data_IF_390202782475
#
_entry.id   IF_390202782475
#
_cell.length_a   1.000
_cell.length_b   1.000
_cell.length_c   1.000
_cell.angle_alpha   90.00
_cell.angle_beta   90.00
_cell.angle_gamma   90.00
#
_symmetry.space_group_name_H-M   'P 1'
#
loop_
_entity.id
_entity.type
_entity.pdbx_description
1 polymer ?
#
# COMPACT_ATOMS: atom_id res chain seq x y z
N UNK A 1 13.02 -40.35 66.60
CA UNK A 1 11.72 -40.55 67.19
C UNK A 1 11.20 -39.11 67.56
N UNK A 2 10.63 -38.05 66.50
CA UNK A 2 9.01 -37.74 66.90
C UNK A 2 8.86 -37.26 68.02
N UNK A 3 8.01 -36.06 68.17
CA UNK A 3 7.13 -34.62 66.96
C UNK A 3 7.31 -33.97 68.09
N UNK A 4 6.61 -32.42 68.03
CA UNK A 4 6.17 -31.60 66.74
C UNK A 4 6.80 -30.07 67.19
N UNK A 5 6.46 -29.28 65.70
CA UNK A 5 6.13 -27.95 65.74
C UNK A 5 5.02 -27.56 64.63
N UNK A 6 4.52 -26.62 64.73
CA UNK A 6 3.98 -26.44 64.36
C UNK A 6 4.08 -25.48 63.16
N UNK A 7 3.64 -25.44 61.92
CA UNK A 7 3.50 -24.68 60.87
C UNK A 7 2.44 -23.57 60.89
N UNK A 8 3.44 -21.98 60.32
CA UNK A 8 2.88 -20.46 60.43
C UNK A 8 1.56 -20.79 58.85
N UNK A 9 0.79 -19.99 58.74
CA UNK A 9 -0.13 -19.78 58.17
C UNK A 9 0.73 -19.09 56.37
N UNK A 10 0.10 -19.21 55.12
CA UNK A 10 0.70 -19.21 54.31
C UNK A 10 0.03 -17.82 53.83
N UNK A 11 0.63 -16.61 53.63
CA UNK A 11 0.03 -15.40 53.43
C UNK A 11 -0.59 -15.75 51.80
N UNK A 12 -1.58 -15.65 51.44
CA UNK A 12 -2.24 -16.03 49.92
C UNK A 12 -2.69 -14.42 48.78
N UNK A 13 -1.09 -14.10 48.67
CA UNK A 13 -0.89 -12.79 48.16
C UNK A 13 -1.02 -12.92 46.37
N UNK A 14 -1.70 -13.98 45.99
CA UNK A 14 -1.89 -14.28 44.54
C UNK A 14 -2.94 -13.37 43.79
N UNK A 15 -4.11 -13.20 44.40
CA UNK A 15 -4.99 -12.62 43.92
C UNK A 15 -4.98 -11.16 43.64
N UNK A 16 -4.49 -10.48 44.15
CA UNK A 16 -4.06 -9.15 43.35
C UNK A 16 -3.34 -8.70 42.16
N UNK A 17 -2.90 -9.61 41.86
CA UNK A 17 -1.71 -9.17 40.51
C UNK A 17 -2.52 -9.56 39.15
N UNK A 18 -3.47 -10.58 39.42
CA UNK A 18 -4.05 -10.69 38.07
C UNK A 18 -4.87 -9.49 37.54
N UNK A 19 -5.98 -9.32 38.50
CA UNK A 19 -7.01 -8.18 38.44
C UNK A 19 -6.72 -6.94 37.73
N UNK A 20 -5.58 -6.31 37.69
CA UNK A 20 -4.85 -4.74 37.65
C UNK A 20 -4.45 -5.37 36.22
N UNK A 21 -4.03 -6.89 36.14
CA UNK A 21 -3.24 -7.39 34.47
C UNK A 21 -4.55 -7.22 33.32
N UNK A 22 -5.19 -8.01 34.20
CA UNK A 22 -6.67 -8.10 33.31
C UNK A 22 -7.40 -7.06 33.11
N UNK A 23 -7.77 -6.19 33.99
CA UNK A 23 -8.05 -4.74 33.31
C UNK A 23 -7.39 -4.00 32.60
N UNK A 24 -5.70 -3.64 32.44
CA UNK A 24 -5.20 -3.12 31.69
C UNK A 24 -5.34 -4.25 30.51
N UNK A 25 -5.54 -4.76 30.22
CA UNK A 25 -5.29 -5.77 29.03
C UNK A 25 -6.93 -5.14 28.01
N UNK A 26 -7.80 -5.57 29.09
CA UNK A 26 -9.38 -5.12 28.41
C UNK A 26 -9.47 -4.11 28.28
N UNK A 27 -8.55 -3.03 28.50
CA UNK A 27 -8.98 -1.49 28.82
C UNK A 27 -7.93 -1.01 26.66
N UNK A 28 -6.61 -2.27 27.05
CA UNK A 28 -5.77 -2.14 25.49
C UNK A 28 -7.11 -2.37 24.16
N UNK A 29 -7.21 -3.70 24.39
CA UNK A 29 -8.71 -4.08 23.86
C UNK A 29 -9.75 -3.15 23.49
N UNK A 30 -10.37 -2.48 24.09
CA UNK A 30 -11.70 -1.51 24.35
C UNK A 30 -11.07 -0.27 23.60
N UNK A 31 -10.10 0.44 23.76
CA UNK A 31 -9.16 1.03 23.02
C UNK A 31 -8.54 0.86 21.51
N UNK A 32 -8.30 -0.23 21.20
CA UNK A 32 -7.98 -0.76 19.76
C UNK A 32 -9.71 -1.21 19.11
N UNK A 33 -10.45 -1.54 19.62
CA UNK A 33 -11.84 -1.84 19.36
C UNK A 33 -12.11 -0.31 18.74
N UNK A 34 -12.52 0.10 19.33
CA UNK A 34 -13.28 2.09 19.41
C UNK A 34 -12.13 2.76 18.11
N UNK A 35 -11.00 2.50 18.07
CA UNK A 35 -10.09 3.13 16.96
C UNK A 35 -10.31 2.37 15.93
N UNK A 36 -10.83 0.95 15.90
CA UNK A 36 -10.96 0.39 14.49
C UNK A 36 -12.38 0.81 14.12
N UNK A 37 -13.33 1.11 14.74
CA UNK A 37 -14.39 1.32 14.72
C UNK A 37 -14.62 2.19 14.24
N UNK A 38 -14.38 3.70 14.60
CA UNK A 38 -13.73 5.16 14.04
C UNK A 38 -13.37 5.12 12.82
N UNK A 39 -12.44 3.98 12.73
CA UNK A 39 -11.42 3.86 11.03
C UNK A 39 -12.57 3.73 9.65
N UNK A 40 -13.68 2.39 10.65
CA UNK A 40 -14.61 1.93 9.54
C UNK A 40 -16.07 3.13 9.37
N UNK A 41 -16.53 3.65 10.25
CA UNK A 41 -16.97 4.95 9.93
C UNK A 41 -16.47 5.86 9.10
N UNK A 42 -15.23 6.31 9.12
CA UNK A 42 -14.49 6.61 8.20
C UNK A 42 -14.58 6.42 7.16
N UNK A 43 -14.30 5.51 6.78
CA UNK A 43 -13.94 5.09 5.57
C UNK A 43 -15.02 4.66 4.97
N UNK A 44 -16.40 4.10 5.29
CA UNK A 44 -17.88 4.67 4.90
C UNK A 44 -18.21 5.79 4.62
N UNK A 45 -18.43 6.38 5.30
CA UNK A 45 -18.49 8.05 5.08
C UNK A 45 -17.99 8.97 4.28
N UNK A 46 -16.86 8.44 3.80
CA UNK A 46 -15.95 9.20 3.01
C UNK A 46 -15.93 8.33 1.40
N UNK A 47 -15.34 7.33 1.46
CA UNK A 47 -14.90 6.30 0.66
C UNK A 47 -16.74 5.76 0.11
N UNK A 48 -17.67 5.37 0.70
CA UNK A 48 -18.54 4.62 0.35
C UNK A 48 -19.84 5.34 -0.95
N UNK A 49 -19.51 7.19 -0.86
CA UNK A 49 -20.57 7.38 -2.00
C UNK A 49 -19.75 7.74 -3.22
N UNK A 50 -18.38 8.13 -3.28
CA UNK A 50 -17.48 8.14 -4.16
C UNK A 50 -17.05 6.69 -4.86
N UNK A 51 -16.90 5.33 -3.98
CA UNK A 51 -16.71 4.12 -4.36
C UNK A 51 -17.78 3.86 -5.35
N UNK A 52 -19.24 4.08 -5.24
CA UNK A 52 -20.40 3.62 -5.13
C UNK A 52 -20.72 4.21 -6.48
N UNK A 53 -20.44 5.47 -7.11
CA UNK A 53 -20.73 6.35 -7.90
C UNK A 53 -19.49 5.15 -8.69
N UNK A 54 -18.24 5.80 -8.57
CA UNK A 54 -17.47 4.65 -9.71
C UNK A 54 -17.55 3.41 -10.43
N UNK A 55 -17.98 2.58 -9.20
CA UNK A 55 -18.62 0.96 -9.27
C UNK A 55 -19.23 1.22 -10.89
N UNK A 56 -20.24 2.14 -10.71
CA UNK A 56 -21.27 1.95 -11.46
C UNK A 56 -21.04 2.86 -12.95
N UNK A 57 -19.89 3.84 -12.89
CA UNK A 57 -19.74 4.77 -14.33
C UNK A 57 -18.50 4.95 -14.63
N UNK A 58 -17.81 4.44 -13.93
CA UNK A 58 -16.35 4.28 -14.46
C UNK A 58 -15.48 2.94 -15.31
N UNK A 59 -14.77 3.39 -16.29
CA UNK A 59 -14.30 2.56 -16.82
C UNK A 59 -13.50 1.48 -16.76
N UNK A 60 -12.66 1.19 -15.64
CA UNK A 60 -12.10 0.27 -15.03
C UNK A 60 -12.90 -0.19 -14.73
N UNK A 61 -13.77 0.28 -13.68
CA UNK A 61 -14.64 -0.36 -12.36
C UNK A 61 -15.92 -1.54 -13.40
N UNK A 62 -16.51 -0.34 -14.44
CA UNK A 62 -17.33 -1.51 -15.87
C UNK A 62 -16.74 -2.64 -16.14
N UNK A 63 -15.76 -2.41 -16.83
CA UNK A 63 -15.09 -3.37 -17.33
C UNK A 63 -14.59 -4.75 -16.76
N UNK A 64 -13.71 -4.52 -15.24
CA UNK A 64 -13.61 -5.66 -14.32
C UNK A 64 -15.20 -6.18 -13.88
N UNK A 65 -16.27 -5.48 -13.79
CA UNK A 65 -17.53 -6.23 -13.25
C UNK A 65 -18.33 -6.95 -14.17
N UNK A 66 -17.99 -6.33 -15.41
CA UNK A 66 -18.07 -7.68 -16.56
C UNK A 66 -17.53 -8.56 -16.71
N UNK A 67 -15.98 -8.48 -16.53
CA UNK A 67 -15.50 -9.69 -16.46
C UNK A 67 -15.74 -10.97 -15.38
N UNK A 68 -16.44 -10.26 -14.18
CA UNK A 68 -16.62 -10.80 -13.16
C UNK A 68 -17.98 -11.77 -13.12
N UNK A 69 -18.41 -11.12 -13.90
CA UNK A 69 -19.78 -11.55 -14.48
C UNK A 69 -19.66 -12.34 -16.03
N UNK A 70 -18.35 -12.88 -16.34
CA UNK A 70 -18.39 -13.40 -18.11
C UNK A 70 -17.13 -14.75 -16.84
N UNK A 71 -16.78 -14.20 -15.69
CA UNK A 71 -16.19 -15.88 -15.28
C UNK A 71 -17.04 -16.55 -14.68
N UNK A 72 -18.10 -15.56 -14.29
CA UNK A 72 -19.30 -17.11 -13.37
C UNK A 72 -20.46 -17.35 -14.76
N UNK A 73 -20.67 -16.42 -15.63
CA UNK A 73 -21.12 -17.21 -16.77
C UNK A 73 -20.19 -18.07 -17.55
N UNK A 74 -19.23 -18.72 -16.71
CA UNK A 74 -18.15 -20.11 -17.13
C UNK A 74 -17.56 -19.94 -18.40
N UNK A 75 -17.28 -18.50 -18.83
CA UNK A 75 -16.85 -17.69 -19.95
C UNK A 75 -15.08 -18.24 -20.02
N UNK A 76 -14.44 -18.85 -20.83
CA UNK A 76 -12.94 -19.15 -20.66
C UNK A 76 -11.96 -17.12 -20.44
N UNK A 77 -12.19 -16.59 -19.21
CA UNK A 77 -11.55 -15.40 -19.60
C UNK A 77 -10.66 -15.27 -17.90
N UNK A 78 -9.77 -16.20 -18.92
CA UNK A 78 -8.52 -15.96 -17.15
C UNK A 78 -7.44 -14.53 -17.61
N UNK A 79 -8.10 -14.12 -16.05
CA UNK A 79 -7.29 -12.75 -15.96
C UNK A 79 -6.04 -13.14 -15.41
N UNK A 80 -4.62 -12.17 -15.64
CA UNK A 80 -3.41 -13.02 -14.66
C UNK A 80 -3.27 -12.69 -13.23
N UNK A 81 -4.60 -11.31 -12.95
CA UNK A 81 -5.02 -11.22 -11.68
C UNK A 81 -6.38 -11.32 -11.31
N UNK A 82 -7.08 -12.47 -10.85
CA UNK A 82 -8.31 -12.67 -10.77
C UNK A 82 -8.99 -12.28 -9.41
N UNK A 83 -8.07 -11.49 -8.27
CA UNK A 83 -8.84 -11.14 -6.76
C UNK A 83 -10.05 -11.03 -7.13
N UNK A 84 -9.71 -9.28 -7.26
CA UNK A 84 -10.75 -8.65 -7.24
C UNK A 84 -12.37 -8.91 -7.94
N UNK A 85 -12.29 -9.95 -9.10
CA UNK A 85 -13.44 -10.57 -9.86
C UNK A 85 -13.89 -11.59 -8.56
N UNK A 86 -13.30 -12.42 -8.31
CA UNK A 86 -12.99 -13.20 -7.02
C UNK A 86 -14.37 -12.79 -5.90
N UNK A 87 -13.73 -12.00 -5.49
CA UNK A 87 -14.20 -11.32 -4.13
C UNK A 87 -15.54 -10.77 -4.01
N UNK A 88 -15.70 -10.20 -5.67
CA UNK A 88 -17.14 -9.26 -5.88
C UNK A 88 -17.94 -10.71 -6.33
N UNK A 89 -17.74 -11.26 -6.92
CA UNK A 89 -18.60 -12.38 -7.20
C UNK A 89 -19.17 -13.66 -6.09
N UNK A 90 -18.20 -13.54 -4.99
CA UNK A 90 -18.44 -14.41 -3.47
C UNK A 90 -19.26 -13.14 -2.76
N UNK A 91 -19.09 -11.93 -2.98
CA UNK A 91 -20.42 -10.77 -2.17
C UNK A 91 -21.42 -10.89 -2.76
N UNK A 92 -21.20 -10.67 -3.82
CA UNK A 92 -22.72 -10.70 -4.99
C UNK A 92 -23.42 -11.79 -4.81
N UNK A 93 -22.70 -13.43 -4.34
CA UNK A 93 -23.67 -14.65 -3.51
C UNK A 93 -23.68 -14.22 -2.10
N UNK A 94 -23.01 -14.05 -1.52
CA UNK A 94 -23.28 -14.45 0.21
C UNK A 94 -23.56 -12.79 0.89
N UNK A 95 -24.91 -11.94 -0.21
CA UNK A 95 -25.07 -10.52 0.49
C UNK A 95 -26.48 -10.35 -0.41
N UNK A 96 -26.61 -11.36 -1.63
CA UNK A 96 -27.60 -11.03 -2.76
C UNK A 96 -27.93 -9.73 -3.11
N UNK A 97 -26.70 -9.36 -3.18
CA UNK A 97 -26.67 -7.82 -3.95
C UNK A 97 -25.94 -7.53 -5.12
N UNK A 98 -26.73 -6.33 -6.07
CA UNK A 98 -26.09 -6.41 -7.72
C UNK A 98 -24.20 -6.33 -7.54
N UNK A 99 -23.33 -6.51 -9.00
CA UNK A 99 -22.24 -6.37 -8.42
C UNK A 99 -21.31 -5.18 -8.46
N UNK A 100 -22.17 -3.67 -8.52
CA UNK A 100 -21.52 -2.71 -8.15
C UNK A 100 -21.99 -2.33 -6.68
N UNK A 101 -22.75 -2.88 -6.26
CA UNK A 101 -22.97 -2.83 -4.44
C UNK A 101 -21.93 -3.92 -3.88
N UNK A 102 -21.58 -5.13 -4.42
CA UNK A 102 -20.30 -5.98 -4.50
C UNK A 102 -19.64 -5.41 -4.26
N UNK A 103 -18.75 -4.89 -5.42
CA UNK A 103 -17.45 -3.86 -5.53
C UNK A 103 -17.24 -2.89 -4.37
N UNK A 104 -18.26 -2.00 -4.14
CA UNK A 104 -18.56 -0.71 -3.16
C UNK A 104 -17.97 -1.77 -1.94
N UNK A 105 -18.68 -2.47 -0.97
CA UNK A 105 -18.29 -3.18 -0.34
C UNK A 105 -16.51 -3.95 -0.26
N UNK A 106 -16.22 -4.62 -1.26
CA UNK A 106 -15.03 -5.17 -1.52
C UNK A 106 -14.22 -3.94 -1.46
N UNK A 107 -14.20 -2.94 -2.07
CA UNK A 107 -13.12 -1.33 -2.13
C UNK A 107 -13.23 -0.76 -1.10
N UNK A 108 -14.67 -0.46 -0.30
CA UNK A 108 -14.83 0.31 1.25
C UNK A 108 -14.05 -0.84 1.99
N UNK A 109 -13.92 -2.17 2.09
CA UNK A 109 -13.60 -2.80 3.21
C UNK A 109 -11.76 -2.80 2.52
N UNK A 110 -11.42 -2.73 1.74
CA UNK A 110 -10.26 -2.49 0.99
C UNK A 110 -9.20 -1.67 1.81
N UNK A 111 -10.02 -0.25 1.41
CA UNK A 111 -9.85 0.83 1.75
C UNK A 111 -9.26 0.87 3.41
N UNK A 112 -10.93 0.50 4.10
CA UNK A 112 -10.67 0.77 5.71
C UNK A 112 -9.47 -0.66 6.19
N UNK A 113 -8.91 -1.76 5.52
CA UNK A 113 -8.14 -2.77 5.56
C UNK A 113 -6.78 -1.99 5.96
N UNK A 114 -6.18 -1.29 4.79
CA UNK A 114 -5.24 -0.32 4.29
C UNK A 114 -5.13 0.86 5.42
N UNK A 115 -6.24 1.61 6.26
CA UNK A 115 -6.52 1.93 7.72
C UNK A 115 -5.96 1.48 8.55
N UNK A 116 -6.67 0.62 8.77
CA UNK A 116 -5.60 -0.65 10.20
C UNK A 116 -4.43 -0.62 10.11
N UNK A 117 -3.89 -1.02 9.02
CA UNK A 117 -2.40 -1.22 9.08
C UNK A 117 -1.50 -0.10 9.18
N UNK A 118 -2.26 1.15 8.25
CA UNK A 118 -1.23 2.25 8.82
C UNK A 118 -1.86 2.62 10.18
N UNK A 119 -2.54 2.65 10.83
CA UNK A 119 -3.11 3.03 12.18
C UNK A 119 -2.23 2.34 13.23
N UNK A 120 -2.13 0.46 13.07
CA UNK A 120 -1.13 0.02 13.36
C UNK A 120 0.26 0.26 13.45
N UNK A 121 0.74 0.36 11.94
CA UNK A 121 2.10 0.85 12.22
C UNK A 121 2.55 2.41 12.88
N UNK A 122 2.00 3.40 12.68
CA UNK A 122 1.93 4.81 13.54
C UNK A 122 1.75 4.58 14.61
N UNK A 123 0.40 3.96 15.15
CA UNK A 123 0.18 3.80 16.49
C UNK A 123 1.58 3.25 17.63
N UNK A 124 2.57 2.54 16.93
CA UNK A 124 3.60 2.13 17.55
C UNK A 124 4.51 3.53 18.51
N UNK A 125 4.71 5.06 17.40
CA UNK A 125 4.87 5.48 18.18
C UNK A 125 4.45 6.77 18.10
N UNK A 126 3.12 7.03 18.71
CA UNK A 126 2.24 7.92 18.79
C UNK A 126 1.08 7.88 19.97
N UNK A 127 0.37 9.11 19.97
CA UNK A 127 -1.02 8.65 20.59
C UNK A 127 -1.70 8.11 19.48
N UNK A 128 -3.15 7.77 20.21
CA UNK A 128 -3.74 7.39 19.53
C UNK A 128 -5.27 7.59 18.32
N UNK A 129 -5.40 9.49 18.58
CA UNK A 129 -6.08 9.94 17.64
C UNK A 129 -5.10 10.85 17.08
N UNK A 130 -3.61 10.76 16.95
CA UNK A 130 -2.80 11.26 16.16
C UNK A 130 -2.29 9.82 15.00
N UNK A 131 -2.18 8.95 15.34
CA UNK A 131 -2.49 7.67 14.75
C UNK A 131 -3.59 7.63 13.55
N UNK A 132 -4.98 7.71 13.67
CA UNK A 132 -5.79 8.12 13.65
C UNK A 132 -5.90 9.00 12.26
N UNK A 133 -5.62 10.20 12.96
CA UNK A 133 -5.21 11.23 11.88
C UNK A 133 -4.45 11.05 10.67
N UNK A 134 -3.23 10.91 11.22
CA UNK A 134 -2.49 10.83 9.89
C UNK A 134 -2.47 9.29 9.01
N UNK A 135 -3.66 8.50 9.66
CA UNK A 135 -3.85 6.90 9.05
C UNK A 135 -5.06 7.56 8.06
N UNK A 136 -5.80 8.39 8.34
CA UNK A 136 -7.02 9.08 7.54
C UNK A 136 -6.33 9.58 6.40
N UNK A 137 -5.35 11.00 6.80
CA UNK A 137 -4.69 11.57 5.75
C UNK A 137 -4.22 11.14 4.55
N UNK A 138 -3.33 9.72 4.89
CA UNK A 138 -2.61 8.72 3.77
C UNK A 138 -3.73 8.24 3.39
N UNK A 139 -4.82 7.98 3.51
CA UNK A 139 -6.19 7.48 2.66
C UNK A 139 -6.36 8.68 1.22
N UNK A 140 -5.99 9.56 1.84
CA UNK A 140 -6.86 10.79 0.79
C UNK A 140 -5.22 11.51 -0.20
N UNK A 141 -4.47 11.69 0.70
CA UNK A 141 -3.21 11.90 -0.05
C UNK A 141 -2.91 12.14 -1.55
N UNK A 142 -2.32 13.07 -1.97
CA UNK A 142 -2.12 13.58 -3.45
C UNK A 142 -0.80 14.18 -3.45
N UNK A 143 -0.25 14.12 -4.68
CA UNK A 143 1.04 15.01 -5.15
C UNK A 143 0.72 16.79 -4.84
N UNK A 144 1.41 17.93 -5.04
CA UNK A 144 0.98 19.22 -4.71
C UNK A 144 0.79 19.30 -6.39
N UNK A 145 -0.61 19.71 -6.72
CA UNK A 145 -1.44 20.24 -7.90
C UNK A 145 -0.71 21.58 -8.73
N UNK A 146 0.23 21.57 -7.72
CA UNK A 146 0.39 23.63 -8.59
C UNK A 146 0.35 23.70 -9.72
N UNK A 147 0.42 22.55 -11.07
CA UNK A 147 0.62 22.93 -12.19
C UNK A 147 -1.35 23.02 -13.00
N UNK A 148 -2.48 22.42 -12.16
CA UNK A 148 -3.46 22.32 -12.31
C UNK A 148 -3.54 23.61 -12.91
N UNK A 149 -3.85 24.76 -12.70
CA UNK A 149 -3.73 26.23 -13.06
C UNK A 149 -3.61 25.93 -14.61
N UNK A 150 -2.65 26.01 -14.90
CA UNK A 150 -1.74 26.02 -15.98
C UNK A 150 -2.63 25.14 -17.15
N UNK A 151 -2.38 23.47 -17.01
CA UNK A 151 -2.51 22.49 -17.76
C UNK A 151 -3.75 21.72 -17.32
N UNK A 152 -4.70 21.91 -15.88
CA UNK A 152 -5.77 21.21 -16.30
C UNK A 152 -5.74 19.80 -15.23
N UNK A 153 -5.02 19.81 -15.01
CA UNK A 153 -4.62 17.84 -14.97
C UNK A 153 -4.11 17.94 -13.73
N UNK A 154 -5.13 17.09 -12.73
CA UNK A 154 -4.84 16.52 -11.05
C UNK A 154 -3.64 15.29 -10.84
N UNK A 155 -3.95 14.80 -11.95
CA UNK A 155 -3.38 13.37 -11.53
C UNK A 155 -2.10 12.91 -12.92
N UNK A 156 -2.76 13.06 -13.89
CA UNK A 156 -1.38 13.27 -15.45
C UNK A 156 -0.36 13.93 -15.47
N UNK A 157 0.64 13.48 -15.32
CA UNK A 157 2.09 14.01 -15.12
C UNK A 157 2.59 13.73 -13.96
N UNK A 158 1.72 13.46 -12.70
CA UNK A 158 2.05 13.21 -11.36
C UNK A 158 2.41 11.83 -10.83
N UNK A 159 3.15 11.79 -9.74
CA UNK A 159 3.11 10.52 -9.53
C UNK A 159 2.00 9.87 -8.48
N UNK A 160 0.89 9.52 -9.34
CA UNK A 160 -0.09 9.36 -8.06
C UNK A 160 0.04 8.84 -6.55
N UNK A 161 -0.47 8.89 -5.49
CA UNK A 161 -0.24 7.96 -4.33
C UNK A 161 -1.88 8.03 -4.05
N UNK A 162 -3.15 8.67 -3.67
CA UNK A 162 -4.31 8.33 -3.96
C UNK A 162 -5.18 8.14 -5.12
N UNK A 163 -5.67 7.27 -5.57
CA UNK A 163 -6.56 7.40 -6.77
C UNK A 163 -7.54 6.20 -6.30
N UNK A 164 -8.74 6.62 -7.20
CA UNK A 164 -9.96 6.03 -6.62
C UNK A 164 -10.82 5.25 -7.82
N UNK A 165 -10.49 5.42 -8.86
CA UNK A 165 -10.95 4.90 -10.07
C UNK A 165 -10.27 3.57 -10.59
N UNK A 166 -9.15 2.84 -10.19
CA UNK A 166 -8.49 1.73 -10.38
C UNK A 166 -9.06 0.27 -8.84
N UNK A 167 -9.88 -0.43 -9.17
CA UNK A 167 -10.08 -1.46 -7.87
C UNK A 167 -9.13 -1.91 -7.64
N UNK A 168 -8.59 -2.83 -8.55
CA UNK A 168 -7.40 -3.40 -8.25
C UNK A 168 -6.17 -3.12 -7.70
N UNK A 169 -6.18 -1.77 -8.04
CA UNK A 169 -5.22 -1.18 -7.36
C UNK A 169 -5.88 -1.12 -5.83
N UNK A 170 -6.66 -0.26 -5.23
CA UNK A 170 -7.18 -0.42 -3.63
C UNK A 170 -7.01 -1.07 -3.25
N UNK A 171 -7.11 -2.45 -4.36
CA UNK A 171 -7.28 -3.97 -3.46
C UNK A 171 -5.98 -4.03 -2.78
N UNK A 172 -5.20 -3.87 -3.76
CA UNK A 172 -3.75 -4.32 -3.95
C UNK A 172 -2.47 -3.16 -2.70
N UNK A 173 -3.10 -2.16 -2.32
CA UNK A 173 -2.81 -1.44 -1.18
C UNK A 173 -2.51 -2.42 -0.03
N UNK A 174 -3.00 -2.71 0.88
CA UNK A 174 -3.22 -3.37 2.05
C UNK A 174 -2.50 -4.36 1.43
N UNK A 175 -2.49 -5.23 0.63
CA UNK A 175 -1.63 -6.77 0.10
C UNK A 175 -0.52 -6.42 0.39
N UNK A 176 -0.18 -5.62 -0.20
CA UNK A 176 1.28 -4.91 -0.52
C UNK A 176 2.34 -4.54 0.64
N UNK A 177 1.50 -3.45 1.86
CA UNK A 177 1.66 -3.01 2.63
C UNK A 177 2.28 -4.63 4.37
N UNK A 178 1.43 -5.83 4.01
CA UNK A 178 1.65 -6.58 4.23
C UNK A 178 2.56 -7.17 3.92
N UNK A 179 2.95 -7.62 3.07
CA UNK A 179 4.12 -8.36 2.33
C UNK A 179 5.47 -7.22 2.23
N UNK A 180 5.26 -6.19 2.48
CA UNK A 180 6.42 -5.06 2.16
C UNK A 180 7.05 -5.09 4.10
N UNK A 181 5.74 -5.68 5.52
CA UNK A 181 6.61 -5.80 6.74
C UNK A 181 7.14 -7.04 6.84
N UNK A 182 5.95 -8.06 6.34
CA UNK A 182 6.72 -9.15 6.03
C UNK A 182 8.26 -9.61 5.91
N UNK A 183 8.23 -8.37 4.98
CA UNK A 183 9.70 -8.79 4.12
C UNK A 183 10.68 -8.32 4.43
N UNK A 184 10.75 -7.06 4.89
CA UNK A 184 11.89 -6.04 6.10
C UNK A 184 11.79 -6.48 7.30
N UNK A 185 10.76 -7.76 7.95
CA UNK A 185 10.65 -8.05 9.07
C UNK A 185 11.41 -9.96 8.99
N UNK A 186 11.51 -10.32 7.95
CA UNK A 186 12.63 -11.50 7.81
C UNK A 186 14.16 -11.26 7.42
N UNK A 187 14.44 -9.60 7.35
CA UNK A 187 15.98 -9.20 7.40
C UNK A 187 16.29 -9.12 8.62
N UNK A 188 15.48 -8.01 9.63
CA UNK A 188 15.38 -7.01 10.86
C UNK A 188 15.11 -7.87 11.93
N UNK A 189 14.40 -9.38 11.84
CA UNK A 189 14.23 -10.23 13.32
C UNK A 189 14.10 -11.29 12.62
N UNK A 190 15.77 -12.11 12.38
CA UNK A 190 15.76 -13.44 11.46
C UNK A 190 15.14 -14.05 12.83
N UNK A 191 15.82 -13.97 14.06
CA UNK A 191 14.78 -15.16 15.16
C UNK A 191 13.44 -15.09 15.05
N UNK A 192 12.56 -14.32 14.70
CA UNK A 192 11.28 -14.90 14.01
C UNK A 192 11.09 -15.05 12.56
N UNK A 193 11.84 -15.95 11.87
CA UNK A 193 11.97 -16.40 10.78
C UNK A 193 11.40 -17.81 10.95
N UNK A 194 9.86 -17.86 11.65
CA UNK A 194 9.53 -18.95 11.43
C UNK A 194 8.38 -19.53 10.53
N UNK A 195 7.78 -20.85 10.04
CA UNK A 195 7.22 -20.98 9.16
C UNK A 195 5.65 -20.13 9.18
N UNK A 196 5.00 -19.64 10.20
CA UNK A 196 4.56 -18.37 10.32
C UNK A 196 4.34 -17.41 9.59
N UNK A 197 5.66 -17.14 10.28
CA UNK A 197 5.56 -15.61 9.48
C UNK A 197 6.24 -16.27 7.86
N UNK A 198 6.85 -17.17 7.28
CA UNK A 198 7.06 -17.08 6.04
C UNK A 198 5.83 -17.52 5.05
N UNK A 199 4.64 -17.85 5.55
CA UNK A 199 3.69 -18.96 5.25
C UNK A 199 2.51 -17.46 4.70
N UNK A 200 2.94 -16.38 6.32
CA UNK A 200 2.26 -15.07 5.45
C UNK A 200 2.91 -14.36 5.26
N UNK A 201 3.98 -14.14 4.58
CA UNK A 201 4.67 -13.14 3.67
C UNK A 201 4.56 -13.98 1.91
N UNK A 202 4.34 -15.29 2.07
CA UNK A 202 4.44 -16.08 0.74
C UNK A 202 2.58 -15.69 -0.02
N UNK A 203 1.76 -15.97 1.09
CA UNK A 203 0.60 -15.60 1.01
C UNK A 203 0.01 -14.13 0.88
N UNK A 204 1.25 -13.32 1.00
CA UNK A 204 0.43 -11.72 1.02
C UNK A 204 0.79 -11.61 -0.23
N UNK A 205 2.27 -12.01 -0.87
CA UNK A 205 3.02 -11.76 -2.30
C UNK A 205 2.08 -12.84 -3.26
N UNK A 206 1.69 -13.82 -2.97
CA UNK A 206 0.46 -14.37 -3.86
C UNK A 206 -0.62 -13.57 -3.87
N UNK A 207 -1.62 -12.81 -2.58
CA UNK A 207 -2.36 -11.93 -2.92
C UNK A 207 -2.26 -10.91 -3.78
N UNK A 208 -1.04 -10.21 -3.15
CA UNK A 208 -0.49 -9.32 -4.16
C UNK A 208 -0.52 -8.95 -5.39
N UNK A 209 -0.10 -10.16 -6.08
CA UNK A 209 0.05 -10.76 -7.39
C UNK A 209 -1.30 -11.04 -8.31
N UNK A 210 -1.71 -11.60 -7.22
CA UNK A 210 -3.11 -12.12 -8.13
C UNK A 210 -4.24 -10.76 -7.85
N UNK A 211 -4.04 -9.98 -7.25
CA UNK A 211 -4.68 -8.55 -7.11
C UNK A 211 -4.66 -7.72 -8.19
N UNK A 212 -2.88 -7.36 -8.44
CA UNK A 212 -2.54 -6.68 -9.25
C UNK A 212 -1.01 -6.99 -9.42
N UNK A 213 0.04 -6.86 -10.49
CA UNK A 213 1.30 -7.71 -10.44
C UNK A 213 2.24 -6.64 -10.60
N UNK A 214 2.09 -5.23 -10.05
CA UNK A 214 2.84 -4.13 -10.24
C UNK A 214 3.65 -4.16 -8.75
N UNK A 215 3.29 -4.39 -7.83
CA UNK A 215 3.83 -4.22 -6.12
C UNK A 215 5.10 -5.69 -6.54
N UNK A 216 4.46 -6.54 -6.94
CA UNK A 216 5.80 -8.07 -7.30
C UNK A 216 6.94 -7.17 -8.51
N UNK A 217 6.62 -6.78 -9.18
CA UNK A 217 7.42 -6.70 -10.04
C UNK A 217 8.81 -5.46 -9.68
N UNK A 218 8.11 -4.75 -8.59
CA UNK A 218 8.99 -3.91 -7.75
C UNK A 218 9.35 -4.33 -6.40
N UNK A 219 8.77 -5.70 -6.02
CA UNK A 219 9.55 -5.46 -4.95
C UNK A 219 10.61 -6.37 -4.73
N UNK A 220 10.49 -7.33 -5.46
CA UNK A 220 11.77 -8.08 -6.10
C UNK A 220 13.03 -7.51 -6.04
N UNK A 221 13.45 -6.86 -7.31
CA UNK A 221 14.18 -5.76 -7.49
C UNK A 221 14.88 -4.72 -6.27
N UNK A 222 13.29 -4.33 -5.68
CA UNK A 222 14.26 -3.21 -4.39
C UNK A 222 14.31 -4.31 -3.24
N UNK A 223 13.96 -5.09 -3.30
CA UNK A 223 14.94 -6.13 -1.91
C UNK A 223 16.22 -6.55 -2.20
N UNK A 224 16.67 -6.77 -3.33
CA UNK A 224 17.66 -7.40 -3.72
C UNK A 224 18.47 -5.78 -3.45
N UNK A 225 18.04 -4.64 -3.96
CA UNK A 225 18.52 -3.27 -3.84
C UNK A 225 19.02 -3.26 -1.99
N UNK A 226 17.83 -3.07 -1.56
CA UNK A 226 17.87 -3.06 -0.33
C UNK A 226 18.75 -3.92 0.59
N UNK A 227 18.73 -5.11 -0.08
CA UNK A 227 19.67 -6.14 0.45
C UNK A 227 21.05 -6.12 0.38
N UNK A 228 21.31 -5.24 -0.86
CA UNK A 228 23.04 -4.71 -1.56
C UNK A 228 23.02 -3.22 -0.72
N UNK A 229 22.28 -2.64 -0.28
CA UNK A 229 22.55 -0.75 0.47
C UNK A 229 22.94 -1.36 2.06
N UNK A 230 21.97 -2.35 2.88
CA UNK A 230 22.33 -2.72 3.64
C UNK A 230 23.56 -4.23 3.78
N UNK A 231 24.03 -4.22 3.22
CA UNK A 231 25.35 -5.47 3.28
C UNK A 231 24.98 -6.88 3.98
N UNK A 232 23.54 -7.22 3.27
CA UNK A 232 22.44 -8.51 3.92
C UNK A 232 22.71 -9.42 2.67
N UNK A 233 23.23 -8.78 1.54
CA UNK A 233 22.73 -10.01 0.11
C UNK A 233 23.19 -11.30 0.75
N UNK A 234 24.47 -11.50 0.25
CA UNK A 234 25.05 -12.59 0.60
C UNK A 234 24.65 -13.64 1.83
N UNK A 235 23.90 -13.02 3.12
CA UNK A 235 23.67 -13.81 4.01
C UNK A 235 22.16 -14.38 3.62
N UNK A 236 21.07 -13.24 3.11
CA UNK A 236 20.12 -13.10 2.35
C UNK A 236 19.38 -14.24 1.34
N UNK A 237 20.32 -14.38 0.53
CA UNK A 237 20.71 -15.09 -0.91
C UNK A 237 21.05 -16.32 -0.11
N UNK A 238 21.81 -17.34 0.91
CA UNK A 238 21.81 -18.06 1.36
C UNK A 238 20.62 -18.45 2.51
N UNK A 239 19.54 -17.74 2.69
CA UNK A 239 18.71 -18.11 3.61
C UNK A 239 17.50 -18.94 2.98
N UNK A 240 17.32 -20.26 2.94
CA UNK A 240 16.50 -21.31 2.31
C UNK A 240 14.85 -20.20 2.91
N UNK A 241 15.17 -19.48 3.94
CA UNK A 241 13.71 -19.15 4.67
C UNK A 241 13.41 -17.85 3.46
N UNK A 242 14.14 -16.71 3.11
CA UNK A 242 14.06 -16.10 2.32
C UNK A 242 13.63 -16.72 0.83
N UNK A 243 14.28 -17.75 0.70
CA UNK A 243 14.21 -18.06 -0.63
C UNK A 243 12.32 -18.56 -0.64
N UNK A 244 12.42 -19.54 0.33
CA UNK A 244 11.00 -20.27 0.27
C UNK A 244 10.47 -19.07 0.35
N UNK A 245 9.79 -18.55 1.06
CA UNK A 245 9.04 -16.91 1.44
C UNK A 245 8.81 -15.87 0.44
N UNK A 246 10.20 -15.25 -0.28
CA UNK A 246 9.87 -14.31 -0.65
C UNK A 246 10.48 -14.48 -2.34
N UNK A 247 11.70 -14.68 -2.88
CA UNK A 247 11.63 -15.33 -3.93
C UNK A 247 10.89 -16.44 -4.67
N UNK A 248 10.79 -16.86 -4.11
CA UNK A 248 10.13 -18.43 -5.19
C UNK A 248 8.61 -18.32 -5.42
N UNK A 249 7.82 -17.60 -4.09
CA UNK A 249 6.14 -17.22 -4.25
C UNK A 249 6.46 -16.04 -5.85
N UNK A 250 7.27 -15.23 -5.69
CA UNK A 250 7.18 -14.23 -6.24
C UNK A 250 7.62 -14.31 -8.12
N UNK A 251 9.02 -14.93 -8.35
CA UNK A 251 8.96 -15.50 -9.28
C UNK A 251 8.23 -16.68 -10.16
N UNK A 252 7.71 -17.65 -9.37
CA UNK A 252 6.67 -18.35 -9.62
C UNK A 252 5.74 -17.40 -10.47
N UNK A 253 4.99 -16.77 -9.39
CA UNK A 253 3.87 -15.76 -10.03
C UNK A 253 4.27 -15.11 -11.17
N UNK A 254 4.71 -14.36 -11.51
CA UNK A 254 5.06 -13.62 -12.39
C UNK A 254 5.49 -14.54 -13.50
N UNK A 255 6.72 -15.35 -13.45
CA UNK A 255 6.89 -16.33 -14.58
C UNK A 255 5.54 -16.49 -15.29
N UNK A 256 4.17 -17.44 -14.15
CA UNK A 256 3.12 -17.94 -14.61
C UNK A 256 2.33 -16.77 -14.71
N UNK A 257 2.32 -15.46 -14.69
CA UNK A 257 1.34 -15.05 -15.52
C UNK A 257 2.05 -13.90 -16.75
N UNK A 258 3.57 -14.02 -16.74
CA UNK A 258 3.78 -13.72 -18.20
C UNK A 258 3.78 -14.68 -19.12
N UNK A 259 4.38 -16.36 -18.91
CA UNK A 259 3.46 -16.96 -19.97
C UNK A 259 1.61 -16.69 -20.33
N UNK A 260 0.92 -16.59 -18.91
CA UNK A 260 -0.43 -16.82 -19.39
C UNK A 260 -0.89 -15.48 -20.27
N UNK A 261 -0.37 -14.11 -19.91
CA UNK A 261 -0.35 -12.99 -20.37
C UNK A 261 0.21 -12.56 -22.55
N UNK A 262 1.23 -13.70 -21.88
CA UNK A 262 2.17 -13.42 -23.86
C UNK A 262 2.49 -14.66 -24.83
N UNK A 263 1.74 -15.79 -23.95
CA UNK A 263 2.20 -17.19 -24.57
C UNK A 263 0.56 -17.69 -24.80
N UNK A 264 -0.12 -17.74 -23.53
CA UNK A 264 -1.46 -18.74 -23.45
C UNK A 264 -2.36 -18.30 -24.05
N UNK A 265 -2.45 -16.54 -23.97
CA UNK A 265 -3.69 -15.90 -24.50
C UNK A 265 -2.95 -14.49 -25.27
N UNK A 266 -3.89 -14.41 -26.56
CA UNK A 266 -4.03 -13.37 -27.08
C UNK A 266 -4.64 -12.29 -26.45
N UNK A 267 -4.16 -11.75 -25.25
CA UNK A 267 -4.75 -10.54 -24.48
C UNK A 267 -5.55 -9.46 -25.71
N UNK A 268 -4.73 -9.78 -26.52
CA UNK A 268 -5.10 -9.29 -28.05
C UNK A 268 -6.28 -9.26 -28.27
N UNK A 269 -6.82 -10.61 -28.09
CA UNK A 269 -7.97 -11.38 -28.65
C UNK A 269 -9.77 -11.14 -27.86
N UNK A 270 -9.00 -10.76 -26.65
CA UNK A 270 -10.07 -10.09 -25.13
C UNK A 270 -10.28 -8.99 -25.43
N UNK A 271 -9.26 -7.70 -25.82
CA UNK A 271 -9.35 -6.92 -25.92
C UNK A 271 -9.74 -5.75 -27.31
N UNK A 272 -9.55 -6.73 -28.55
CA UNK A 272 -9.63 -6.71 -29.62
C UNK A 272 -8.36 -5.93 -30.32
N UNK A 273 -7.46 -5.90 -29.77
CA UNK A 273 -6.06 -5.09 -29.90
C UNK A 273 -5.04 -5.38 -30.51
N UNK A 274 -3.52 -4.89 -31.31
CA UNK A 274 -2.77 -5.90 -31.84
C UNK A 274 -2.01 -6.35 -30.62
N UNK A 275 -1.12 -7.58 -30.76
CA UNK A 275 0.15 -8.32 -29.90
C UNK A 275 0.38 -6.95 -28.95
N UNK A 276 0.60 -6.88 -27.83
CA UNK A 276 1.24 -6.88 -26.71
C UNK A 276 2.45 -6.84 -26.07
N UNK A 277 3.54 -6.21 -26.05
CA UNK A 277 4.82 -6.51 -25.65
C UNK A 277 5.34 -5.25 -24.85
N UNK A 278 6.53 -5.81 -23.89
CA UNK A 278 7.22 -4.39 -23.01
C UNK A 278 8.05 -4.22 -23.64
N UNK A 279 8.32 -2.72 -23.62
CA UNK A 279 8.90 -1.75 -24.52
C UNK A 279 9.68 -0.87 -23.95
N UNK A 280 10.62 -0.61 -24.10
CA UNK A 280 11.88 0.50 -23.25
C UNK A 280 11.76 1.53 -24.14
N UNK A 281 10.69 2.57 -23.74
CA UNK A 281 10.52 3.91 -24.07
C UNK A 281 10.52 4.97 -23.38
N UNK A 282 11.92 6.04 -23.21
CA UNK A 282 12.41 6.41 -22.14
C UNK A 282 11.44 8.05 -22.19
N UNK A 283 10.61 8.13 -21.04
CA UNK A 283 9.51 8.99 -20.76
C UNK A 283 8.54 9.51 -21.52
N UNK A 284 8.25 8.54 -22.79
CA UNK A 284 7.36 8.09 -23.79
C UNK A 284 5.88 8.56 -23.12
N UNK A 285 5.39 7.43 -22.40
CA UNK A 285 4.53 7.09 -22.04
C UNK A 285 3.53 8.32 -20.54
N UNK A 286 4.90 9.28 -20.62
CA UNK A 286 4.64 9.97 -18.60
C UNK A 286 4.68 11.31 -19.83
N UNK A 287 5.11 11.45 -20.89
CA UNK A 287 5.29 13.49 -21.54
C UNK A 287 4.02 13.32 -22.54
N UNK A 288 3.17 12.24 -22.83
CA UNK A 288 1.88 12.40 -23.04
C UNK A 288 1.54 13.15 -23.03
N UNK A 289 1.33 12.86 -21.78
CA UNK A 289 0.66 13.33 -20.35
C UNK A 289 0.87 14.39 -19.67
N UNK A 290 2.19 14.83 -20.23
CA UNK A 290 2.84 16.48 -19.33
C UNK A 290 4.03 17.02 -20.01
N UNK A 291 4.19 18.02 -20.25
CA UNK A 291 5.33 18.56 -20.40
C UNK A 291 6.40 18.97 -19.10
N UNK A 292 5.29 18.63 -17.94
CA UNK A 292 6.11 19.39 -16.92
C UNK A 292 6.80 18.16 -16.03
N UNK A 293 7.23 16.99 -16.56
CA UNK A 293 7.56 15.80 -15.70
C UNK A 293 8.29 15.86 -14.66
N UNK A 294 9.61 16.89 -14.47
CA UNK A 294 10.32 17.21 -13.54
C UNK A 294 9.60 17.71 -12.81
N UNK A 295 9.33 19.05 -12.62
CA UNK A 295 8.58 19.56 -11.73
C UNK A 295 7.44 18.65 -11.29
N UNK A 296 6.50 17.92 -11.75
CA UNK A 296 5.67 17.12 -11.08
C UNK A 296 6.14 15.94 -10.54
N UNK A 297 7.47 15.77 -10.70
CA UNK A 297 7.86 14.25 -10.18
C UNK A 297 8.42 15.23 -8.90
N UNK A 298 8.87 16.43 -8.64
CA UNK A 298 9.64 16.73 -7.72
C UNK A 298 8.15 17.48 -6.81
N UNK A 299 6.90 17.80 -7.10
CA UNK A 299 6.08 18.08 -6.65
C UNK A 299 5.14 16.81 -5.94
N UNK A 300 5.41 15.38 -6.56
CA UNK A 300 4.51 14.25 -6.22
C UNK A 300 5.56 13.92 -5.06
N UNK A 301 6.97 14.19 -5.13
CA UNK A 301 8.23 13.28 -3.98
C UNK A 301 7.93 14.68 -2.69
N UNK A 302 7.53 15.72 -2.60
CA UNK A 302 8.19 16.98 -1.94
C UNK A 302 8.50 16.58 -0.24
N UNK A 303 6.92 15.80 -0.11
CA UNK A 303 7.13 15.23 1.39
C UNK A 303 8.30 14.29 2.10
N UNK A 304 8.68 13.84 1.46
CA UNK A 304 9.58 12.47 1.50
C UNK A 304 11.40 13.02 1.24
N UNK A 305 11.51 13.67 0.30
CA UNK A 305 12.79 14.44 -0.25
C UNK A 305 13.27 15.68 0.73
N UNK A 306 11.95 16.22 1.21
CA UNK A 306 12.32 17.28 2.29
C UNK A 306 12.80 16.60 3.52
N UNK A 307 11.96 15.81 4.12
CA UNK A 307 12.41 14.69 5.25
C UNK A 307 13.90 14.03 4.95
N UNK A 308 13.68 13.86 3.93
CA UNK A 308 15.36 13.01 3.49
C UNK A 308 16.36 14.06 3.47
N UNK A 309 16.03 15.63 3.45
CA UNK A 309 16.97 17.18 3.09
C UNK A 309 17.31 17.06 4.69
N UNK A 310 16.54 17.20 5.37
CA UNK A 310 16.35 18.02 6.74
C UNK A 310 17.08 16.57 7.59
N UNK A 311 16.99 14.95 7.68
CA UNK A 311 17.29 14.72 8.00
C UNK A 311 17.98 13.30 7.67
N UNK A 312 19.50 13.46 6.58
CA UNK A 312 20.03 12.47 6.07
C UNK A 312 20.75 11.11 6.89
N UNK A 313 21.07 11.77 7.33
CA UNK A 313 21.61 10.11 8.03
C UNK A 313 20.90 9.61 8.85
N UNK A 314 19.92 10.02 10.23
CA UNK A 314 19.07 9.23 10.51
C UNK A 314 18.02 8.09 9.31
N UNK A 315 17.63 8.91 8.32
CA UNK A 315 16.65 8.80 7.26
C UNK A 315 17.24 7.43 6.80
N UNK A 316 18.93 7.33 6.05
CA UNK A 316 19.25 6.43 6.00
C UNK A 316 19.65 4.88 6.76
N UNK A 317 19.20 5.17 7.89
CA UNK A 317 19.86 4.39 9.03
C UNK A 317 18.53 3.45 9.52
N UNK A 318 17.18 4.18 9.09
CA UNK A 318 15.62 3.35 9.22
C UNK A 318 15.49 2.52 7.74
N UNK A 319 15.70 1.23 8.09
CA UNK A 319 15.30 0.28 7.17
C UNK A 319 14.49 0.16 6.10
N UNK A 320 12.84 0.58 7.36
CA UNK A 320 11.43 1.05 6.43
C UNK A 320 11.50 2.25 5.66
N UNK A 321 12.49 3.10 5.88
CA UNK A 321 12.42 4.11 4.74
C UNK A 321 13.22 3.39 3.74
N UNK A 322 14.68 3.17 3.64
CA UNK A 322 15.83 2.49 2.90
C UNK A 322 14.67 1.66 1.53
N UNK A 323 14.39 0.29 2.49
CA UNK A 323 13.32 0.01 1.68
C UNK A 323 12.36 0.24 0.52
N UNK A 324 11.39 0.87 1.69
CA UNK A 324 10.27 1.88 0.63
C UNK A 324 11.40 2.66 -0.47
N UNK A 325 12.15 3.35 0.05
CA UNK A 325 12.68 3.96 -0.99
C UNK A 325 13.57 3.12 -1.96
N UNK A 326 13.43 1.99 -2.16
CA UNK A 326 14.05 1.09 -3.00
C UNK A 326 12.80 0.70 -4.21
N UNK A 327 11.86 0.89 -3.45
CA UNK A 327 10.35 0.22 -3.83
C UNK A 327 10.30 1.46 -4.97
N UNK A 328 9.99 2.47 -4.22
CA UNK A 328 10.03 3.66 -5.04
C UNK A 328 11.10 4.10 -6.25
N UNK A 329 12.55 3.68 -6.25
CA UNK A 329 13.16 3.96 -7.29
C UNK A 329 12.66 2.68 -8.14
N UNK A 330 12.44 1.76 -8.24
CA UNK A 330 12.19 0.35 -8.99
C UNK A 330 10.63 0.91 -9.94
N UNK A 331 9.83 1.52 -8.59
CA UNK A 331 8.24 2.01 -9.46
C UNK A 331 8.75 3.29 -10.11
N UNK A 332 9.88 4.36 -9.66
CA UNK A 332 10.01 4.69 -10.92
C UNK A 332 10.53 5.00 -12.32
N UNK A 333 11.42 3.97 -12.65
CA UNK A 333 12.30 2.93 -13.33
C UNK A 333 11.28 2.30 -14.42
N UNK A 334 9.89 1.80 -13.90
CA UNK A 334 9.24 1.01 -14.89
C UNK A 334 7.93 2.18 -15.14
N UNK A 335 7.99 3.32 -13.87
CA UNK A 335 6.91 4.60 -14.61
C UNK A 335 7.53 5.44 -15.83
N UNK A 336 9.14 5.82 -15.63
CA UNK A 336 9.48 6.52 -16.84
C UNK A 336 10.22 6.25 -18.08
N UNK A 337 10.85 4.89 -17.86
CA UNK A 337 11.82 3.78 -18.99
C UNK A 337 10.67 2.86 -19.27
N UNK A 338 9.59 2.30 -19.46
CA UNK A 338 9.15 1.31 -19.68
C UNK A 338 7.84 1.51 -20.24
N UNK A 339 7.43 0.85 -21.13
CA UNK A 339 5.78 0.80 -22.05
C UNK A 339 5.65 0.20 -22.29
N UNK A 340 3.80 -0.58 -22.41
CA UNK A 340 3.08 -1.50 -23.59
C UNK A 340 3.34 -0.94 -24.56
N UNK A 341 3.64 -2.09 -25.49
CA UNK A 341 3.28 -1.77 -26.71
C UNK A 341 1.83 -1.18 -28.00
N UNK A 342 1.61 -1.04 -29.09
CA UNK A 342 0.50 -0.67 -29.72
C UNK A 342 -0.63 0.30 -29.07
N UNK A 343 -1.73 -0.06 -28.80
CA UNK A 343 -2.78 0.77 -28.32
C UNK A 343 -2.97 0.88 -26.73
N UNK A 344 -1.96 -0.07 -25.83
CA UNK A 344 -1.97 0.24 -24.24
C UNK A 344 -1.01 1.07 -24.22
N UNK A 345 -0.03 1.76 -25.05
CA UNK A 345 1.15 2.40 -24.60
C UNK A 345 0.59 3.71 -23.94
N UNK A 346 -0.20 4.00 -23.90
CA UNK A 346 -0.58 5.25 -23.00
C UNK A 346 -1.46 4.54 -21.59
N UNK A 347 -2.22 3.74 -21.74
CA UNK A 347 -2.76 3.09 -20.49
C UNK A 347 -2.07 3.09 -19.43
N UNK A 348 -1.01 3.24 -19.35
CA UNK A 348 -0.19 3.77 -17.48
C UNK A 348 0.18 2.96 -16.80
N UNK A 349 0.10 1.86 -17.88
CA UNK A 349 0.32 0.55 -16.58
C UNK A 349 1.47 0.18 -15.69
N UNK A 350 2.10 0.84 -16.33
CA UNK A 350 3.55 0.64 -15.13
C UNK A 350 3.89 1.87 -14.48
N UNK A 351 2.85 2.80 -14.72
CA UNK A 351 2.94 4.01 -13.62
C UNK A 351 2.14 3.57 -12.23
N UNK A 352 1.43 2.64 -12.09
CA UNK A 352 0.62 1.99 -10.82
C UNK A 352 1.74 1.51 -9.64
N UNK A 353 2.75 0.86 -10.71
CA UNK A 353 4.30 0.84 -9.87
C UNK A 353 5.17 1.92 -9.49
N UNK A 354 5.21 2.80 -9.40
CA UNK A 354 5.45 4.39 -8.87
C UNK A 354 4.69 4.50 -7.55
N UNK A 355 3.50 4.69 -8.07
CA UNK A 355 2.67 5.62 -6.91
C UNK A 355 2.82 3.97 -5.96
N UNK A 356 2.66 2.67 -5.80
CA UNK A 356 2.68 1.49 -4.60
C UNK A 356 4.13 2.23 -3.76
N UNK A 357 4.96 2.27 -5.03
CA UNK A 357 6.33 2.85 -4.21
C UNK A 357 6.60 4.08 -3.41
N UNK A 358 5.56 5.06 -3.69
CA UNK A 358 5.62 6.54 -3.37
C UNK A 358 4.45 6.30 -2.18
N UNK A 359 3.34 5.27 -2.00
CA UNK A 359 2.59 5.36 -0.84
C UNK A 359 3.13 4.72 0.35
N UNK A 360 4.33 3.65 0.11
CA UNK A 360 5.09 2.85 0.69
C UNK A 360 5.95 3.97 2.12
N UNK A 361 6.70 5.36 0.86
CA UNK A 361 7.59 6.05 1.37
C UNK A 361 6.90 7.49 2.42
N UNK A 362 5.21 7.04 1.64
CA UNK A 362 5.18 8.63 2.81
C UNK A 362 4.73 7.85 3.82
N UNK A 363 4.22 6.21 4.08
CA UNK A 363 3.69 6.10 5.20
C UNK A 363 5.07 5.81 6.53
N UNK A 364 6.15 5.55 5.39
CA UNK A 364 7.18 5.47 6.23
C UNK A 364 7.83 6.99 6.99
N UNK A 365 8.06 7.91 5.82
CA UNK A 365 8.62 9.11 6.25
C UNK A 365 7.30 9.36 7.78
N UNK A 366 6.07 9.38 7.53
CA UNK A 366 5.40 9.92 8.69
C UNK A 366 6.03 8.97 9.80
N UNK A 367 5.84 7.70 10.16
CA UNK A 367 5.83 6.54 10.69
C UNK A 367 7.69 7.04 11.62
N UNK A 368 8.64 7.66 10.76
CA UNK A 368 10.11 8.05 11.03
C UNK A 368 10.09 9.16 11.62
N UNK A 369 8.83 10.47 11.21
CA UNK A 369 8.95 11.48 11.79
C UNK A 369 8.30 11.35 13.66
N UNK A 370 7.41 10.30 13.53
CA UNK A 370 6.66 10.29 14.72
C UNK A 370 7.56 9.69 16.01
N UNK A 371 7.85 8.24 15.21
CA UNK A 371 9.30 7.42 15.96
C UNK A 371 10.60 8.48 16.68
N UNK A 372 10.88 9.62 15.83
CA UNK A 372 11.87 10.17 16.50
C UNK A 372 11.86 11.28 16.86
N UNK A 373 10.66 11.90 17.37
CA UNK A 373 9.58 13.12 17.16
C UNK A 373 10.86 14.06 18.93
N UNK A 374 11.05 12.91 19.69
CA UNK A 374 12.08 13.87 20.96
C UNK A 374 13.41 14.21 20.00
N UNK A 375 14.18 13.46 19.36
CA UNK A 375 15.56 13.45 18.88
C UNK A 375 15.27 14.99 17.54
N UNK A 376 14.71 14.61 17.03
CA UNK A 376 14.09 15.48 15.89
C UNK A 376 13.36 16.89 16.18
N UNK A 377 13.09 17.30 17.43
CA UNK A 377 12.22 18.54 18.20
C UNK A 377 13.23 19.00 19.39
N UNK A 378 14.54 18.42 19.28
CA UNK A 378 15.65 19.28 20.48
C UNK A 378 15.67 21.01 20.49
N UNK A 379 16.53 20.87 19.37
CA UNK A 379 16.54 22.55 19.19
C UNK A 379 15.54 23.42 18.31
N UNK A 380 15.62 24.67 18.44
CA UNK A 380 14.48 25.52 17.82
C UNK A 380 14.64 25.44 16.06
N UNK A 381 15.79 25.17 15.41
CA UNK A 381 15.62 24.90 14.36
C UNK A 381 15.18 23.40 14.02
N UNK A 382 15.64 22.43 15.09
CA UNK A 382 15.24 21.24 14.71
C UNK A 382 13.57 21.10 14.60
N UNK A 383 12.93 21.45 15.52
CA UNK A 383 11.51 21.87 15.55
C UNK A 383 10.59 23.09 13.72
N UNK A 384 11.94 24.09 13.66
CA UNK A 384 11.45 24.16 12.64
C UNK A 384 11.23 23.25 11.29
N UNK A 385 12.59 22.31 10.97
CA UNK A 385 12.52 21.25 10.58
C UNK A 385 11.14 20.28 10.27
N UNK A 386 11.45 20.16 11.65
CA UNK A 386 10.28 18.86 11.91
C UNK A 386 8.79 19.35 11.39
N UNK A 387 8.47 21.24 11.80
CA UNK A 387 7.41 21.61 11.53
C UNK A 387 6.78 21.64 10.25
N UNK A 388 7.73 22.09 8.97
CA UNK A 388 8.00 22.17 8.14
C UNK A 388 7.50 20.53 7.25
N UNK A 389 8.42 19.60 7.83
CA UNK A 389 7.65 18.28 6.92
C UNK A 389 6.28 17.99 7.34
N UNK A 390 5.91 18.00 8.31
CA UNK A 390 4.60 18.15 8.15
C UNK A 390 3.67 19.04 7.70
N UNK A 391 4.19 20.29 7.80
CA UNK A 391 3.49 20.87 6.83
C UNK A 391 3.16 20.54 5.72
N UNK A 392 4.57 20.37 4.73
CA UNK A 392 4.23 19.71 3.74
C UNK A 392 3.61 18.45 3.75
N UNK A 393 3.03 17.64 4.64
CA UNK A 393 2.38 15.69 4.50
C UNK A 393 0.69 16.74 5.09
N UNK A 394 0.84 17.60 5.65
CA UNK A 394 -0.90 18.35 5.39
C UNK A 394 -1.24 18.83 4.21
N UNK A 395 -0.26 19.60 3.44
CA UNK A 395 -0.38 20.39 2.49
C UNK A 395 -0.69 19.01 1.10
N UNK A 396 -0.06 17.97 0.64
CA UNK A 396 -0.22 17.05 0.48
C UNK A 396 -1.71 16.07 0.52
N UNK A 397 -1.82 16.34 1.50
CA UNK A 397 -3.35 16.02 2.14
C UNK A 397 -4.73 16.85 1.73
N UNK A 398 -4.47 18.59 2.06
CA UNK A 398 -5.13 19.20 1.74
C UNK A 398 -5.35 19.14 0.11
N UNK A 399 -4.71 19.01 -0.69
CA UNK A 399 -4.64 18.83 -2.09
C UNK A 399 -5.12 17.69 -2.19
N UNK A 400 -5.03 16.06 -1.69
CA UNK A 400 -5.69 15.03 -2.02
C UNK A 400 -7.24 15.56 -1.27
N UNK A 401 -7.86 16.11 -0.71
CA UNK A 401 -9.21 16.70 -0.20
C UNK A 401 -10.14 17.33 -1.33
N UNK A 402 -9.33 18.22 -1.96
CA UNK A 402 -9.25 18.83 -2.97
C UNK A 402 -9.34 17.62 -4.49
N UNK A 403 -8.31 16.60 -4.79
CA UNK A 403 -8.72 15.66 -5.66
C UNK A 403 -9.87 14.64 -5.17
N UNK A 404 -10.07 14.87 -4.43
CA UNK A 404 -11.40 13.68 -4.16
C UNK A 404 -13.05 14.14 -4.29
N UNK A 405 -13.13 15.58 -4.09
CA UNK A 405 -13.95 16.40 -4.04
C UNK A 405 -14.53 16.65 -5.66
N UNK A 406 -13.07 16.84 -6.25
CA UNK A 406 -13.18 16.52 -8.18
C UNK A 406 -13.82 14.92 -8.63
N UNK A 407 -13.26 14.42 -7.69
CA UNK A 407 -13.41 12.93 -8.23
C UNK A 407 -15.65 12.50 -7.71
N UNK A 408 -15.36 12.89 -6.60
CA UNK A 408 -16.69 12.88 -6.35
C UNK A 408 -17.77 13.38 -7.38
N UNK A 409 -17.65 14.69 -7.52
CA UNK A 409 -18.53 16.00 -8.06
C UNK A 409 -18.63 15.64 -9.67
N UNK A 410 -16.97 15.49 -10.41
CA UNK A 410 -17.32 15.74 -11.61
C UNK A 410 -16.21 13.79 -12.33
N UNK A 411 -16.44 12.69 -11.23
CA UNK A 411 -15.81 11.53 -12.11
C UNK A 411 -14.82 12.05 -13.15
N UNK A 412 -13.70 11.57 -13.18
CA UNK A 412 -13.01 11.78 -14.02
C UNK A 412 -12.30 13.36 -14.98
N UNK A 413 -13.38 14.09 -14.54
CA UNK A 413 -12.83 14.98 -15.66
C UNK A 413 -11.74 16.28 -15.94
N UNK A 414 -10.94 15.70 -14.52
CA UNK A 414 -9.71 16.71 -14.00
C UNK A 414 -8.15 15.77 -14.07
N UNK A 415 -8.41 14.08 -14.33
CA UNK A 415 -6.89 13.47 -14.61
C UNK A 415 -6.21 14.43 -15.02
#
# INVERSE_FOLDING_TARGET
MTLFKPAKPTENNGRMHDGKTFALLHSRHFARCVAYLTLLVICVALFEPLISTLSTNAFDYVTHLKWASDIENGKKLILPHPLYHLLTILTTKALFVSYPQASTIVIVLSIFFLAVLNYNILKTNTLAPVALLFSVCLLVITPLQLFFPIDQHLYFGYIGISIYHSPTMLLLKPLSLLAFCYALKSTDSPQHNNLSNGLALAFALFLSGISKPNFLIIVLPAFVLFLMITHRLKSALLSKYIYLAFFLPIITLLSLQFFQTFFFQDLSQATGTTETHIVFLPFETMAHYSNYLLPKLVLSIAFPLLTFAFYPRDFTQDKALVFSCCCLLMGLVLTYFFAESGSRMYDGNFWWSGQMGLYLVFLFCVAFLLKNRTHLTFRKIDKLKYALCLMLFFLHAFFGIFFYQQELFFNAKFW
#
